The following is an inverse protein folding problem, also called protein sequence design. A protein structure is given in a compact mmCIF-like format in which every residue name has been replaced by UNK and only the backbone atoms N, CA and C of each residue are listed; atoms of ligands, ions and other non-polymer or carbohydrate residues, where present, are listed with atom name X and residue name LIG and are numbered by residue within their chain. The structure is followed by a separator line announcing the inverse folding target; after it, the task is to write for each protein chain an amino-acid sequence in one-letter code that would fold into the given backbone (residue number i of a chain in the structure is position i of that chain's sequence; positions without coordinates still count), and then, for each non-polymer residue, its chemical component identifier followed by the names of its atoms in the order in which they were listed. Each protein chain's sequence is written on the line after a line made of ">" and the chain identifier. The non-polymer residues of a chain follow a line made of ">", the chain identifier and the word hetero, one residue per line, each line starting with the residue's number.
data_IF_626115049151
#
_entry.id   IF_626115049151
#
_cell.length_a   1.000
_cell.length_b   1.000
_cell.length_c   1.000
_cell.angle_alpha   90.00
_cell.angle_beta   90.00
_cell.angle_gamma   90.00
#
_symmetry.space_group_name_H-M   'P 1'
#
loop_
_entity.id
_entity.type
_entity.pdbx_description
1 polymer ?
#
# COMPACT_ATOMS: atom_id res chain seq x y z
N UNK A 1 -5.83 2.28 5.09
CA UNK A 1 -6.81 0.79 4.07
C UNK A 1 -7.57 0.20 4.50
N UNK A 2 -8.12 0.09 5.81
CA UNK A 2 -9.63 0.06 6.44
C UNK A 2 -10.73 0.08 5.91
N UNK A 3 -10.96 1.19 6.24
CA UNK A 3 -11.95 1.94 5.62
C UNK A 3 -12.25 2.14 4.62
N UNK A 4 -11.08 2.22 3.34
CA UNK A 4 -10.44 3.07 1.93
C UNK A 4 -11.34 0.90 1.62
N UNK A 5 -10.20 0.23 1.97
CA UNK A 5 -10.16 -0.78 1.64
C UNK A 5 -12.26 -1.71 1.52
N UNK A 6 -12.53 -1.49 2.33
CA UNK A 6 -13.72 -1.93 2.52
C UNK A 6 -14.71 -1.06 1.75
N UNK A 7 -14.92 -0.14 1.45
CA UNK A 7 -15.97 0.99 0.78
C UNK A 7 -15.60 0.73 -0.85
N UNK A 8 -13.89 0.38 -1.45
CA UNK A 8 -13.72 0.18 -2.47
C UNK A 8 -14.12 -1.04 -2.99
N UNK A 9 -14.09 -2.01 -2.31
CA UNK A 9 -14.44 -3.31 -2.60
C UNK A 9 -16.58 -3.65 -2.22
N UNK A 10 -16.83 -2.41 -1.95
CA UNK A 10 -18.38 -2.67 -1.55
C UNK A 10 -18.84 -1.22 -3.48
N UNK A 11 -17.87 -0.43 -3.02
CA UNK A 11 -18.18 0.14 -5.23
C UNK A 11 -17.82 -1.17 -6.09
N UNK A 12 -16.84 -1.92 -5.82
CA UNK A 12 -16.47 -2.53 -6.90
C UNK A 12 -17.33 -3.59 -7.17
N UNK A 13 -17.92 -4.33 -5.84
CA UNK A 13 -19.11 -5.30 -6.20
C UNK A 13 -20.19 -4.95 -6.99
N UNK A 14 -20.63 -2.92 -6.91
CA UNK A 14 -21.80 -2.70 -7.80
C UNK A 14 -21.43 -2.23 -9.27
N UNK A 15 -20.13 -1.65 -9.16
CA UNK A 15 -19.88 -0.80 -10.32
C UNK A 15 -18.51 -1.21 -11.29
N UNK A 16 -18.03 -2.26 -10.60
CA UNK A 16 -16.71 -2.77 -11.47
C UNK A 16 -15.79 -2.33 -11.11
N UNK A 17 -14.36 -3.36 -11.27
CA UNK A 17 -13.32 -3.38 -10.46
C UNK A 17 -12.22 -1.70 -11.23
N UNK A 18 -12.20 -2.01 -12.73
CA UNK A 18 -11.80 -0.68 -13.17
C UNK A 18 -12.41 0.52 -13.48
N UNK A 19 -13.62 0.63 -13.91
CA UNK A 19 -14.26 1.74 -13.15
C UNK A 19 -14.21 2.26 -11.89
N UNK A 20 -14.08 1.32 -10.70
CA UNK A 20 -14.14 1.92 -8.93
C UNK A 20 -12.47 2.50 -9.28
N UNK A 21 -11.31 1.76 -9.32
CA UNK A 21 -10.16 2.20 -9.39
C UNK A 21 -10.07 3.45 -10.41
N UNK A 22 -10.25 4.02 -11.27
CA UNK A 22 -10.26 4.94 -11.95
C UNK A 22 -11.17 5.95 -11.19
N UNK A 23 -12.51 5.79 -10.90
CA UNK A 23 -13.22 6.55 -9.97
C UNK A 23 -12.53 7.51 -9.15
N UNK A 24 -12.02 6.09 -7.87
CA UNK A 24 -11.43 6.76 -6.75
C UNK A 24 -10.43 7.44 -7.14
N UNK A 25 -9.66 6.65 -8.08
CA UNK A 25 -8.02 7.89 -8.05
C UNK A 25 -8.65 9.23 -9.33
N UNK A 26 -9.55 9.19 -9.29
CA UNK A 26 -10.02 10.69 -10.35
C UNK A 26 -10.15 11.50 -9.03
N UNK A 27 -10.72 11.15 -8.31
CA UNK A 27 -11.28 11.79 -6.90
C UNK A 27 -9.99 12.18 -6.40
N UNK A 28 -9.22 11.23 -5.53
CA UNK A 28 -7.92 11.55 -5.35
C UNK A 28 -7.03 12.34 -5.77
N UNK A 29 -7.50 12.32 -7.13
CA UNK A 29 -6.51 13.37 -7.91
C UNK A 29 -7.12 14.79 -8.28
N UNK A 30 -8.11 15.31 -7.65
CA UNK A 30 -9.31 16.04 -7.67
C UNK A 30 -8.98 16.82 -6.27
N UNK A 31 -8.55 15.99 -5.25
CA UNK A 31 -8.35 16.75 -3.98
C UNK A 31 -7.34 17.00 -3.86
N UNK A 32 -6.02 16.31 -4.26
CA UNK A 32 -4.50 16.12 -4.35
C UNK A 32 -4.52 17.83 -5.37
N UNK A 33 -5.08 18.00 -6.27
CA UNK A 33 -5.06 19.24 -6.88
C UNK A 33 -5.44 20.43 -6.14
N UNK A 34 -6.79 20.41 -5.22
CA UNK A 34 -7.18 21.32 -4.29
C UNK A 34 -5.57 21.68 -3.37
N UNK A 35 -5.36 20.61 -2.68
CA UNK A 35 -4.20 20.27 -1.60
C UNK A 35 -2.78 21.45 -2.27
N UNK A 36 -2.58 21.12 -3.29
CA UNK A 36 -1.45 21.63 -3.99
C UNK A 36 -1.26 23.20 -4.40
N UNK A 37 -3.08 23.42 -4.66
CA UNK A 37 -2.99 24.81 -4.58
C UNK A 37 -3.30 26.01 -3.47
N UNK A 38 -3.24 25.46 -2.67
CA UNK A 38 -3.00 25.63 -1.37
C UNK A 38 -1.85 25.90 -0.36
N UNK A 39 -1.28 25.01 -0.41
CA UNK A 39 0.45 24.67 -0.14
C UNK A 39 1.68 24.94 -1.13
N UNK A 40 0.88 25.05 -2.39
CA UNK A 40 1.92 25.70 -3.55
C UNK A 40 3.56 25.21 -2.97
N UNK A 41 3.47 23.71 -2.89
CA UNK A 41 5.23 23.37 -2.82
C UNK A 41 5.41 22.50 -4.19
N UNK A 42 5.38 23.52 -5.30
CA UNK A 42 5.34 23.20 -6.47
C UNK A 42 6.63 23.10 -6.67
N UNK A 43 7.49 21.98 -7.49
CA UNK A 43 9.00 21.86 -7.85
C UNK A 43 8.76 20.75 -9.17
N UNK A 44 8.48 21.32 -10.18
CA UNK A 44 8.30 20.34 -11.56
C UNK A 44 9.75 19.74 -11.99
N UNK A 45 11.37 20.60 -11.72
CA UNK A 45 12.23 20.09 -11.89
C UNK A 45 12.42 18.82 -11.33
N UNK A 46 12.18 18.70 -10.27
CA UNK A 46 12.33 17.50 -9.45
C UNK A 46 11.97 16.36 -10.40
N UNK A 47 11.08 16.46 -11.09
CA UNK A 47 10.57 15.29 -12.10
C UNK A 47 11.91 15.03 -12.86
N UNK A 48 12.87 15.63 -12.94
CA UNK A 48 13.96 15.67 -14.44
C UNK A 48 14.93 14.95 -13.78
N UNK A 49 15.02 14.77 -12.10
CA UNK A 49 15.91 14.60 -11.28
C UNK A 49 16.03 13.44 -10.71
N UNK A 50 14.80 12.80 -10.66
CA UNK A 50 14.07 11.25 -9.94
C UNK A 50 14.61 10.40 -10.90
N UNK A 51 14.76 8.94 -10.58
CA UNK A 51 14.82 7.95 -10.94
C UNK A 51 13.40 7.83 -11.48
N UNK A 52 13.32 7.70 -13.50
CA UNK A 52 12.55 7.81 -14.37
C UNK A 52 11.19 6.65 -13.91
N UNK A 53 12.03 5.76 -13.62
CA UNK A 53 11.21 4.26 -12.87
C UNK A 53 10.41 4.52 -11.43
N UNK A 54 10.76 5.56 -10.87
CA UNK A 54 9.84 5.55 -9.69
C UNK A 54 8.30 6.72 -10.11
N UNK A 55 8.63 7.57 -11.22
CA UNK A 55 6.88 7.78 -12.02
C UNK A 55 5.97 6.96 -12.35
N UNK A 56 6.34 5.49 -12.63
CA UNK A 56 5.30 4.26 -12.63
C UNK A 56 4.65 3.75 -11.39
N UNK A 57 5.14 4.76 -10.07
CA UNK A 57 4.40 3.98 -8.86
C UNK A 57 3.20 4.28 -9.14
N UNK A 58 2.56 5.08 -9.74
CA UNK A 58 1.27 5.57 -10.07
C UNK A 58 0.88 3.87 -10.89
N UNK A 59 1.30 3.32 -11.41
CA UNK A 59 0.96 2.22 -11.97
C UNK A 59 1.03 0.90 -10.65
N UNK A 60 1.88 1.08 -10.08
CA UNK A 60 1.79 -0.08 -9.51
C UNK A 60 1.20 0.01 -8.24
N UNK A 61 0.36 1.38 -7.83
CA UNK A 61 -1.00 1.34 -7.33
C UNK A 61 -2.08 1.27 -7.64
N UNK A 62 -2.04 1.07 -8.99
CA UNK A 62 -3.62 0.28 -9.31
C UNK A 62 -3.20 -1.34 -9.22
N UNK A 63 -2.08 -1.82 -9.37
CA UNK A 63 -1.46 -3.42 -8.84
C UNK A 63 -2.35 -3.36 -7.71
N UNK A 64 -1.77 -2.87 -6.56
CA UNK A 64 -2.05 -2.80 -4.83
C UNK A 64 -3.49 -2.83 -4.85
N UNK A 65 -4.06 -1.85 -5.74
CA UNK A 65 -6.01 -1.53 -5.62
C UNK A 65 -6.22 -3.18 -5.72
N UNK A 66 -6.11 -3.68 -6.97
CA UNK A 66 -6.46 -4.83 -7.36
C UNK A 66 -6.48 -6.08 -6.21
N UNK A 67 -4.75 -6.24 -5.84
CA UNK A 67 -4.82 -6.89 -4.60
C UNK A 67 -5.93 -6.75 -3.29
N UNK A 68 -5.63 -5.89 -3.05
CA UNK A 68 -6.38 -5.55 -1.97
C UNK A 68 -8.02 -5.28 -1.71
N UNK A 69 -8.52 -5.02 -2.71
CA UNK A 69 -10.03 -5.85 -3.15
C UNK A 69 -9.91 -7.20 -3.08
N UNK A 70 -9.01 -7.89 -4.13
CA UNK A 70 -9.27 -9.20 -3.97
C UNK A 70 -8.77 -9.84 -2.39
N UNK A 71 -8.17 -9.44 -1.80
CA UNK A 71 -7.57 -9.94 0.01
C UNK A 71 -9.00 -9.91 0.61
N UNK A 72 -9.55 -8.85 0.59
CA UNK A 72 -10.91 -8.15 0.62
C UNK A 72 -12.33 -9.00 0.94
N UNK A 73 -12.27 -9.67 -0.77
CA UNK A 73 -12.98 -10.41 -1.16
C UNK A 73 -12.64 -11.77 -0.86
N UNK A 74 -12.14 -12.59 -0.25
CA UNK A 74 -11.34 -13.67 0.00
C UNK A 74 -11.42 -13.84 1.17
N UNK A 75 -10.55 -12.81 2.34
CA UNK A 75 -10.14 -13.21 3.58
C UNK A 75 -11.23 -12.07 4.38
N UNK A 76 -11.98 -11.54 3.95
CA UNK A 76 -12.99 -10.41 4.70
C UNK A 76 -11.92 -8.92 5.34
N UNK A 77 -12.37 -7.90 5.72
CA UNK A 77 -11.98 -7.16 5.84
C UNK A 77 -10.74 -7.01 7.00
N UNK A 78 -11.21 -7.70 8.03
CA UNK A 78 -9.73 -8.17 9.37
C UNK A 78 -8.81 -8.52 8.39
N UNK A 79 -8.91 -10.12 7.87
CA UNK A 79 -7.89 -10.92 7.04
C UNK A 79 -7.27 -10.25 6.46
N UNK A 80 -7.61 -9.49 5.01
CA UNK A 80 -7.28 -8.53 4.19
C UNK A 80 -6.10 -7.64 4.94
N UNK A 81 -6.55 -6.99 5.61
CA UNK A 81 -5.43 -5.93 6.63
C UNK A 81 -4.20 -6.21 7.18
N UNK A 82 -4.59 -7.62 7.92
CA UNK A 82 -3.58 -8.53 8.40
C UNK A 82 -2.71 -8.94 7.52
N UNK A 83 -3.67 -9.89 6.16
CA UNK A 83 -2.27 -10.28 5.02
C UNK A 83 -1.30 -8.74 5.03
N UNK A 84 -1.89 -7.86 4.47
CA UNK A 84 -1.29 -6.66 4.10
C UNK A 84 -0.03 -6.18 5.02
N UNK A 85 -0.36 -6.04 5.95
CA UNK A 85 0.35 -5.55 7.22
C UNK A 85 1.80 -6.89 6.86
N UNK A 86 1.09 -7.82 6.89
CA UNK A 86 2.86 -9.00 6.76
C UNK A 86 3.35 -8.52 5.68
N UNK A 87 2.84 -8.96 4.56
CA UNK A 87 3.31 -8.30 3.15
C UNK A 87 4.32 -7.31 3.19
N UNK A 88 3.62 -6.08 3.72
CA UNK A 88 4.47 -4.70 3.50
C UNK A 88 5.88 -4.39 4.87
N UNK A 89 5.82 -5.28 5.66
CA UNK A 89 6.68 -5.49 6.30
C UNK A 89 7.62 -5.82 6.09
N UNK A 90 7.61 -7.22 5.21
CA UNK A 90 8.61 -8.26 4.72
C UNK A 90 9.39 -7.69 4.14
N UNK A 91 8.40 -7.17 2.81
CA UNK A 91 8.74 -6.18 1.71
C UNK A 91 9.69 -4.80 2.17
N UNK A 92 9.62 -4.22 2.87
CA UNK A 92 10.16 -2.87 3.48
C UNK A 92 11.55 -3.75 3.75
N UNK A 93 11.46 -4.91 5.08
CA UNK A 93 12.59 -5.38 5.56
C UNK A 93 13.89 -5.78 4.51
N UNK A 94 13.08 -6.16 3.36
CA UNK A 94 14.02 -6.66 2.23
C UNK A 94 14.70 -5.64 1.79
N UNK A 95 13.62 -4.64 1.61
CA UNK A 95 14.26 -3.11 0.98
C UNK A 95 15.50 -2.71 1.53
N UNK A 96 15.42 -3.13 2.93
CA UNK A 96 16.21 -2.43 3.59
C UNK A 96 17.59 -3.15 3.55
N UNK A 97 17.46 -4.33 3.90
CA UNK A 97 18.95 -5.58 3.86
C UNK A 97 19.40 -5.29 2.62
N UNK A 98 19.03 -4.96 1.40
CA UNK A 98 19.25 -5.06 0.15
C UNK A 98 19.96 -3.98 -0.47
N UNK A 99 19.39 -2.85 0.18
CA UNK A 99 19.95 -0.90 0.09
C UNK A 99 19.13 -0.47 -1.08
N UNK A 100 17.69 -1.58 -1.44
CA UNK A 100 17.22 -1.46 -2.10
C UNK A 100 16.38 -0.05 -2.80
N UNK A 101 16.34 0.90 -3.84
CA UNK A 101 15.98 2.16 -4.44
C UNK A 101 16.73 3.44 -3.67
N UNK A 102 17.83 2.94 -3.18
CA UNK A 102 18.91 4.12 -2.48
C UNK A 102 18.38 4.32 -1.05
N UNK A 103 17.57 3.01 -0.87
CA UNK A 103 17.47 2.84 1.06
C UNK A 103 18.70 2.58 1.54
N UNK A 104 19.42 3.47 2.71
CA UNK A 104 20.04 2.60 3.20
C UNK A 104 20.38 1.12 3.85
N UNK A 105 21.23 0.49 3.51
CA UNK A 105 21.68 -0.74 3.51
C UNK A 105 21.77 -0.82 4.77
N UNK A 106 20.78 -2.14 5.68
CA UNK A 106 21.20 -2.45 7.08
C UNK A 106 21.33 -3.58 7.06
N UNK A 107 22.60 -3.95 8.00
CA UNK A 107 22.99 -5.12 8.30
C UNK A 107 21.90 -5.74 8.62
N UNK A 108 21.92 -7.80 8.39
CA UNK A 108 20.99 -8.43 9.14
C UNK A 108 20.49 -8.42 10.14
N UNK A 109 19.81 -7.83 11.17
CA UNK A 109 19.50 -7.61 11.70
C UNK A 109 18.38 -8.59 13.03
N UNK A 110 18.96 -9.55 13.50
CA UNK A 110 17.95 -10.78 14.16
C UNK A 110 17.07 -9.91 15.13
N UNK A 111 16.57 -8.58 15.75
CA UNK A 111 15.82 -8.14 15.95
C UNK A 111 14.55 -7.97 15.00
N UNK A 112 14.71 -6.98 14.42
CA UNK A 112 13.94 -6.85 13.38
C UNK A 112 13.19 -8.37 12.61
N UNK A 113 13.76 -9.34 12.54
CA UNK A 113 13.04 -10.68 12.28
C UNK A 113 12.52 -11.05 13.59
N UNK A 114 12.70 -11.24 14.64
CA UNK A 114 11.99 -11.49 15.93
C UNK A 114 10.87 -10.86 16.04
N UNK A 115 11.00 -9.20 15.89
CA UNK A 115 9.60 -8.16 16.01
C UNK A 115 8.81 -8.74 14.82
N UNK A 116 9.07 -8.91 13.22
CA UNK A 116 8.28 -9.38 12.40
C UNK A 116 7.64 -10.99 13.13
N UNK A 117 8.49 -11.59 13.78
CA UNK A 117 7.75 -12.74 14.17
C UNK A 117 6.64 -12.56 14.87
N UNK A 118 7.03 -11.88 16.52
CA UNK A 118 5.84 -11.22 17.29
C UNK A 118 4.95 -10.57 16.56
N UNK A 119 4.72 -9.90 15.22
CA UNK A 119 3.53 -9.28 14.61
C UNK A 119 2.76 -10.19 14.03
N UNK A 120 3.67 -11.35 13.42
CA UNK A 120 2.76 -12.76 12.62
C UNK A 120 2.52 -13.26 13.70
N UNK A 121 2.71 -13.91 14.68
CA UNK A 121 1.99 -13.82 16.01
C UNK A 121 0.51 -13.69 16.85
N UNK A 122 1.04 -12.17 16.94
CA UNK A 122 -0.30 -11.41 17.21
C UNK A 122 -1.42 -11.04 15.97
N UNK A 123 -1.00 -11.24 15.02
CA UNK A 123 -2.12 -11.60 13.97
C UNK A 123 -2.52 -13.28 13.76
N UNK A 124 -1.69 -14.01 13.78
CA UNK A 124 -2.29 -15.74 13.30
C UNK A 124 -3.41 -15.41 15.49
N UNK A 125 -3.08 -15.44 16.26
CA UNK A 125 -4.28 -15.20 17.70
C UNK A 125 -5.21 -14.20 17.32
N UNK A 126 -5.05 -12.88 16.70
CA UNK A 126 -6.30 -12.33 16.39
C UNK A 126 -7.16 -12.76 15.33
N UNK A 127 -6.21 -13.71 14.55
CA UNK A 127 -7.33 -14.45 13.50
C UNK A 127 -7.89 -16.39 13.95
N UNK A 128 -7.21 -16.30 14.75
CA UNK A 128 -7.83 -17.54 15.87
C UNK A 128 -8.45 -16.97 16.83
N UNK A 129 -9.88 -16.46 16.25
CA UNK A 129 -11.17 -16.70 17.40
C UNK A 129 -11.81 -17.29 17.06
N UNK A 130 -11.75 -18.73 17.94
CA UNK A 130 -13.36 -19.64 17.88
C UNK A 130 -14.77 -18.62 17.29
#
# INVERSE_FOLDING_TARGET
>A
MSIQGVWNTRITEKSGLWFTNTFVHGIGLITSLIILFFAKDFNPDGFKTVNKFYLFSGAVSIGIFYCVILAISKLGPAGATMLILIAQMLGAYLIELFGLFGTEKVSFQWMKCLGIGIIIAGIVIYQCKK
#
